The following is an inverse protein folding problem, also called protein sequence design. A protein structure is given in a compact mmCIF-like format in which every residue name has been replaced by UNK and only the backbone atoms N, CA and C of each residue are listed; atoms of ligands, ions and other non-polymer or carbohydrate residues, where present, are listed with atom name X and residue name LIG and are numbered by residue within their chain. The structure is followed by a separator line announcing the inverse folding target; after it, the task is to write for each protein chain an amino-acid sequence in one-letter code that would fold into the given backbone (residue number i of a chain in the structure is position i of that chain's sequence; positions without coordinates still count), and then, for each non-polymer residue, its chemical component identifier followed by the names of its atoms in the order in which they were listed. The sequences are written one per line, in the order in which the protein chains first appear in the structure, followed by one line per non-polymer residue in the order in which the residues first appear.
data_IF_593238178473
#
_entry.id   IF_593238178473
#
_cell.length_a   1.000
_cell.length_b   1.000
_cell.length_c   1.000
_cell.angle_alpha   90.00
_cell.angle_beta   90.00
_cell.angle_gamma   90.00
#
_symmetry.space_group_name_H-M   'P 1'
#
loop_
_entity.id
_entity.type
_entity.pdbx_description
1 polymer ?
#
# COMPACT_ATOMS: atom_id res chain seq x y z
N UNK A 1 6.18 -34.27 -8.17
CA UNK A 1 6.50 -32.46 -8.30
C UNK A 1 6.00 -31.88 -9.54
N UNK A 2 6.45 -31.99 -10.90
CA UNK A 2 6.10 -31.81 -12.36
C UNK A 2 4.80 -32.10 -12.62
N UNK A 3 3.50 -33.01 -11.82
CA UNK A 3 2.42 -33.32 -12.44
C UNK A 3 1.24 -31.74 -11.75
N UNK A 4 2.14 -31.41 -10.52
CA UNK A 4 1.63 -30.40 -9.49
C UNK A 4 1.50 -29.05 -10.35
N UNK A 5 2.44 -28.54 -10.73
CA UNK A 5 2.97 -27.60 -11.39
C UNK A 5 2.21 -27.76 -12.65
N UNK A 6 2.29 -28.62 -13.42
CA UNK A 6 1.30 -28.93 -14.82
C UNK A 6 0.01 -28.18 -14.73
N UNK A 7 -0.69 -28.88 -13.74
CA UNK A 7 -1.92 -28.89 -12.88
C UNK A 7 -2.39 -27.76 -12.10
N UNK A 8 -1.50 -26.65 -11.31
CA UNK A 8 -1.45 -25.31 -11.11
C UNK A 8 -1.97 -24.49 -12.57
N UNK A 9 -0.84 -25.00 -13.68
CA UNK A 9 -0.46 -24.09 -14.62
C UNK A 9 -1.66 -23.77 -15.38
N UNK A 10 -2.45 -25.11 -16.07
CA UNK A 10 -3.45 -25.86 -16.34
C UNK A 10 -4.88 -24.88 -15.80
N UNK A 11 -4.93 -24.98 -14.36
CA UNK A 11 -6.15 -24.50 -13.88
C UNK A 11 -6.15 -22.89 -13.85
N UNK A 12 -5.10 -22.48 -13.08
CA UNK A 12 -4.70 -20.67 -13.98
C UNK A 12 -5.16 -19.84 -14.99
N UNK A 13 -4.79 -21.44 -16.40
CA UNK A 13 -5.19 -20.75 -17.76
C UNK A 13 -6.74 -20.74 -17.89
N UNK A 14 -7.15 -22.00 -17.73
CA UNK A 14 -8.55 -21.94 -17.63
C UNK A 14 -9.07 -20.83 -16.99
N UNK A 15 -8.97 -20.59 -15.87
CA UNK A 15 -9.54 -19.36 -15.26
C UNK A 15 -9.02 -17.87 -16.07
N UNK A 16 -7.66 -17.48 -16.32
CA UNK A 16 -7.61 -16.25 -16.96
C UNK A 16 -8.83 -16.28 -18.48
N UNK A 17 -8.61 -17.52 -18.91
CA UNK A 17 -9.66 -17.30 -20.32
C UNK A 17 -10.75 -17.35 -20.27
N UNK A 18 -11.21 -17.73 -19.00
CA UNK A 18 -12.74 -17.45 -18.41
C UNK A 18 -12.87 -16.20 -18.33
N UNK A 19 -11.95 -15.67 -17.51
CA UNK A 19 -12.26 -14.35 -17.52
C UNK A 19 -12.00 -13.25 -18.43
N UNK A 20 -11.25 -13.36 -19.22
CA UNK A 20 -11.18 -12.50 -20.44
C UNK A 20 -12.65 -13.06 -21.68
N UNK A 21 -13.13 -14.12 -21.72
CA UNK A 21 -13.92 -14.61 -22.55
C UNK A 21 -15.61 -13.63 -22.06
N UNK A 22 -15.34 -13.95 -20.80
CA UNK A 22 -17.03 -13.52 -19.79
C UNK A 22 -16.91 -12.46 -19.51
N UNK A 23 -15.60 -11.29 -19.10
CA UNK A 23 -15.51 -10.10 -18.14
C UNK A 23 -16.61 -9.28 -19.41
N UNK A 24 -17.14 -8.32 -17.73
CA UNK A 24 -18.23 -7.82 -18.10
C UNK A 24 -17.56 -6.27 -17.98
N UNK A 25 -17.85 -5.15 -18.65
CA UNK A 25 -18.02 -3.77 -18.67
C UNK A 25 -17.03 -3.42 -17.59
N UNK A 26 -16.19 -2.54 -16.94
CA UNK A 26 -15.90 -1.82 -15.79
C UNK A 26 -16.95 -0.86 -15.18
N UNK A 27 -17.35 -0.99 -14.29
CA UNK A 27 -17.61 0.16 -13.13
C UNK A 27 -17.85 1.35 -13.74
N UNK A 28 -18.79 2.78 -13.34
CA UNK A 28 -18.64 3.48 -13.64
C UNK A 28 -17.60 4.59 -13.66
N UNK A 29 -16.87 5.49 -13.89
CA UNK A 29 -15.87 6.21 -13.09
C UNK A 29 -16.44 7.36 -12.09
N UNK A 30 -15.72 7.78 -11.19
CA UNK A 30 -15.52 9.06 -10.53
C UNK A 30 -15.42 9.99 -11.76
N UNK A 31 -15.59 11.23 -11.23
CA UNK A 31 -15.58 12.15 -11.95
C UNK A 31 -14.68 13.17 -11.31
N UNK A 32 -14.03 13.23 -11.96
CA UNK A 32 -12.02 13.86 -11.73
C UNK A 32 -12.16 15.52 -11.91
N UNK A 33 -11.40 16.02 -10.58
CA UNK A 33 -11.16 17.69 -10.95
C UNK A 33 -10.52 17.61 -12.51
N UNK A 34 -11.02 19.25 -13.14
CA UNK A 34 -10.82 19.69 -13.97
C UNK A 34 -9.12 19.64 -14.18
N UNK A 35 -8.57 19.92 -12.91
CA UNK A 35 -7.30 20.27 -13.23
C UNK A 35 -6.14 19.65 -12.13
N UNK A 36 -6.04 18.17 -12.34
CA UNK A 36 -5.28 17.30 -11.13
C UNK A 36 -3.62 17.84 -11.06
N UNK A 37 -3.58 17.44 -9.80
CA UNK A 37 -2.42 17.58 -9.19
C UNK A 37 -1.21 16.95 -9.55
N UNK A 38 -0.01 17.27 -9.70
CA UNK A 38 1.04 16.23 -10.06
C UNK A 38 1.73 15.14 -8.60
N UNK A 39 1.71 13.86 -8.92
CA UNK A 39 2.34 13.06 -7.74
C UNK A 39 3.13 13.55 -6.71
N UNK A 40 4.21 14.62 -7.23
CA UNK A 40 5.08 15.52 -6.66
C UNK A 40 4.25 16.44 -5.89
N UNK A 41 3.50 17.06 -6.01
CA UNK A 41 2.77 17.95 -5.11
C UNK A 41 1.89 17.18 -3.41
N UNK A 42 1.32 15.95 -3.54
CA UNK A 42 0.87 15.54 -2.94
C UNK A 42 1.88 14.55 -2.04
N UNK A 43 2.94 13.94 -2.47
CA UNK A 43 3.56 13.09 -2.20
C UNK A 43 4.42 13.13 -0.52
N UNK A 44 4.48 14.12 -0.34
CA UNK A 44 4.91 14.92 0.85
C UNK A 44 3.68 14.89 1.97
N UNK A 45 2.98 15.35 1.53
CA UNK A 45 1.62 15.33 2.19
C UNK A 45 1.19 13.77 2.82
N UNK A 46 0.92 12.80 1.74
CA UNK A 46 0.77 11.38 1.86
C UNK A 46 2.05 10.85 2.56
N UNK A 47 3.42 10.83 2.54
CA UNK A 47 4.23 10.60 3.48
C UNK A 47 3.97 10.81 5.05
N UNK A 48 3.86 12.20 5.26
CA UNK A 48 3.47 12.78 6.15
C UNK A 48 2.45 12.01 7.28
N UNK A 49 1.59 12.53 6.66
CA UNK A 49 0.55 11.48 7.16
C UNK A 49 0.30 10.30 7.99
N UNK A 50 1.28 9.23 7.08
CA UNK A 50 1.42 8.14 7.40
C UNK A 50 2.54 7.76 8.11
N UNK A 51 3.36 8.89 8.74
CA UNK A 51 4.40 8.70 9.60
C UNK A 51 4.17 8.65 11.15
N UNK A 52 4.45 7.40 11.80
CA UNK A 52 4.17 7.17 12.84
C UNK A 52 4.97 8.17 14.23
N UNK A 53 4.10 8.74 14.99
CA UNK A 53 4.72 9.86 16.03
C UNK A 53 4.97 8.86 17.26
N UNK A 54 5.99 9.18 17.19
CA UNK A 54 6.74 8.76 18.84
C UNK A 54 6.54 9.44 19.89
N UNK A 55 5.88 10.66 19.74
CA UNK A 55 5.80 12.06 21.25
C UNK A 55 6.89 12.71 20.94
N UNK A 56 7.08 13.91 21.77
CA UNK A 56 8.52 14.90 21.25
C UNK A 56 9.02 15.43 20.07
N UNK A 57 8.08 15.38 19.07
CA UNK A 57 8.52 15.98 17.81
C UNK A 57 8.92 15.06 16.92
N UNK A 58 9.04 13.61 17.66
CA UNK A 58 9.82 12.13 16.59
C UNK A 58 8.96 11.68 16.04
N UNK A 59 9.67 11.34 14.90
CA UNK A 59 8.57 10.50 13.74
C UNK A 59 9.29 9.78 12.93
N UNK A 60 8.50 8.15 13.14
CA UNK A 60 8.82 7.40 12.21
C UNK A 60 8.78 7.45 11.10
N UNK A 61 9.33 7.77 10.41
CA UNK A 61 9.02 8.16 8.74
C UNK A 61 8.91 7.06 7.58
N UNK A 62 8.43 6.75 6.49
CA UNK A 62 8.40 5.85 5.74
C UNK A 62 8.71 6.33 4.40
N UNK A 63 9.52 5.71 3.65
CA UNK A 63 9.81 6.34 2.42
C UNK A 63 8.47 5.64 0.97
N UNK A 64 8.11 6.56 0.10
CA UNK A 64 6.90 5.92 -0.51
C UNK A 64 7.12 5.49 -2.29
N UNK A 65 6.90 4.35 -2.68
CA UNK A 65 7.35 3.99 -4.06
C UNK A 65 5.85 4.72 -4.58
N UNK A 66 6.22 5.56 -5.75
CA UNK A 66 5.18 5.51 -6.63
C UNK A 66 4.65 5.16 -7.54
N UNK A 67 3.30 4.46 -8.23
CA UNK A 67 3.00 3.66 -9.16
C UNK A 67 2.61 3.86 -10.19
N UNK A 68 2.27 4.01 -11.83
CA UNK A 68 1.10 4.51 -12.45
C UNK A 68 1.38 3.92 -13.77
N UNK A 69 0.13 3.68 -14.18
CA UNK A 69 -0.41 2.46 -15.22
C UNK A 69 -1.57 3.31 -16.18
N UNK A 70 -1.44 3.01 -17.27
CA UNK A 70 -3.03 2.97 -18.01
C UNK A 70 -4.15 2.26 -16.71
N UNK A 71 -3.27 0.66 -16.75
CA UNK A 71 -4.19 -0.22 -16.20
C UNK A 71 -4.61 0.15 -14.45
N UNK A 72 -3.64 0.87 -14.26
CA UNK A 72 -3.46 1.04 -12.51
C UNK A 72 -4.51 2.39 -12.19
N UNK A 73 -4.52 3.52 -13.39
CA UNK A 73 -5.35 4.32 -13.56
C UNK A 73 -7.13 4.37 -14.11
N UNK A 74 -6.63 3.82 -14.72
CA UNK A 74 -8.11 3.01 -15.03
C UNK A 74 -8.81 2.32 -14.35
N UNK A 75 -8.39 1.59 -13.23
CA UNK A 75 -9.23 0.73 -11.81
C UNK A 75 -9.47 1.53 -11.20
N UNK A 76 -8.31 2.41 -10.45
CA UNK A 76 -8.59 3.16 -9.38
C UNK A 76 -9.56 4.34 -9.41
N UNK A 77 -9.54 4.68 -10.90
CA UNK A 77 -10.72 6.17 -11.32
C UNK A 77 -12.47 5.58 -10.86
N UNK A 78 -12.38 3.83 -10.61
CA UNK A 78 -13.80 3.60 -10.73
C UNK A 78 -14.66 4.72 -9.23
N UNK A 79 -15.67 4.88 -9.55
CA UNK A 79 -16.58 5.23 -8.67
C UNK A 79 -16.87 4.63 -7.14
N UNK A 80 -16.79 3.28 -7.49
CA UNK A 80 -16.73 2.00 -6.19
C UNK A 80 -15.39 1.81 -5.14
N UNK A 81 -14.33 2.32 -6.09
CA UNK A 81 -12.83 2.30 -5.29
C UNK A 81 -12.69 2.58 -4.07
N UNK A 82 -13.66 3.39 -3.17
CA UNK A 82 -13.14 3.18 -1.95
C UNK A 82 -13.84 1.90 -1.36
N UNK A 83 -15.22 1.72 -1.82
CA UNK A 83 -15.68 0.36 -1.39
C UNK A 83 -14.68 -0.82 -1.32
N UNK A 84 -14.59 -1.41 -2.72
CA UNK A 84 -13.22 -2.23 -3.37
C UNK A 84 -12.09 -1.75 -2.46
N UNK A 85 -11.64 -0.82 -1.97
CA UNK A 85 -10.08 -0.97 -1.21
C UNK A 85 -10.68 -1.44 0.31
N UNK A 86 -11.72 -1.03 0.73
CA UNK A 86 -12.57 -1.34 2.02
C UNK A 86 -13.06 -2.94 2.22
N UNK A 87 -13.26 -3.49 1.20
CA UNK A 87 -13.67 -5.15 1.24
C UNK A 87 -12.51 -6.22 1.55
N UNK A 88 -11.18 -6.13 1.55
CA UNK A 88 -10.33 -7.00 1.91
C UNK A 88 -9.35 -7.14 1.05
N UNK A 89 -8.26 -8.17 0.92
CA UNK A 89 -7.54 -8.52 0.62
C UNK A 89 -7.53 -10.52 -0.05
N UNK A 90 -6.74 -10.59 -0.82
CA UNK A 90 -7.01 -12.64 -1.34
C UNK A 90 -5.87 -13.36 -0.74
N UNK A 91 -4.94 -12.73 -0.33
CA UNK A 91 -3.46 -14.02 0.45
C UNK A 91 -3.35 -13.41 1.61
N UNK A 92 -2.80 -14.05 2.39
CA UNK A 92 -2.13 -13.45 3.58
C UNK A 92 -0.48 -12.68 2.85
N UNK A 93 0.10 -13.19 1.78
CA UNK A 93 1.14 -12.09 1.83
C UNK A 93 0.87 -10.63 1.56
N UNK A 94 -0.66 -10.81 0.65
CA UNK A 94 -1.17 -9.27 1.18
C UNK A 94 -1.71 -8.69 2.16
N UNK A 95 -2.17 -9.22 2.93
CA UNK A 95 -2.46 -8.83 4.27
C UNK A 95 -1.65 -8.41 5.46
N UNK A 96 -0.26 -9.04 5.07
CA UNK A 96 0.98 -7.93 5.98
C UNK A 96 1.19 -7.38 4.97
N UNK A 97 1.44 -7.46 4.08
CA UNK A 97 2.14 -6.17 3.29
C UNK A 97 1.09 -5.03 3.16
N UNK A 98 -0.10 -5.15 2.93
CA UNK A 98 -1.23 -3.94 2.95
C UNK A 98 -2.15 -3.94 3.70
N UNK A 99 -2.00 -4.94 5.05
CA UNK A 99 -3.15 -4.63 6.21
C UNK A 99 -4.58 -5.30 5.62
N UNK A 100 -5.44 -4.72 6.31
CA UNK A 100 -7.09 -5.17 5.97
C UNK A 100 -6.74 -4.48 4.46
N UNK A 101 -5.85 -3.61 3.25
CA UNK A 101 -6.59 -3.43 2.06
C UNK A 101 -5.81 -1.90 2.38
N UNK A 102 -6.02 -1.64 0.48
CA UNK A 102 -5.58 -0.41 0.47
C UNK A 102 -6.61 0.98 1.20
N UNK A 103 -6.07 2.34 1.44
CA UNK A 103 -6.83 3.46 1.68
C UNK A 103 -6.39 4.21 0.21
N UNK A 104 -7.57 3.92 0.26
CA UNK A 104 -8.33 4.97 -1.05
C UNK A 104 -8.56 6.59 -0.26
N UNK A 105 -8.08 7.42 -1.46
CA UNK A 105 -8.75 9.20 -1.32
C UNK A 105 -9.11 9.62 -2.30
N UNK A 106 -9.77 10.71 -2.36
CA UNK A 106 -10.37 11.90 -3.43
C UNK A 106 -9.15 11.68 -4.43
N UNK A 107 -9.39 12.03 -5.55
CA UNK A 107 -8.34 12.84 -6.42
C UNK A 107 -8.01 14.10 -6.33
N UNK A 108 -6.77 14.85 -6.46
CA UNK A 108 -6.25 15.76 -5.61
C UNK A 108 -6.72 17.41 -6.73
N UNK A 109 -7.55 18.21 -6.68
CA UNK A 109 -7.66 19.60 -6.99
C UNK A 109 -6.42 19.95 -6.68
N UNK A 110 -5.86 20.85 -8.49
CA UNK A 110 -4.79 21.23 -7.88
C UNK A 110 -4.73 22.74 -7.99
N UNK A 111 -6.35 23.03 -7.59
CA UNK A 111 -6.82 24.28 -7.02
C UNK A 111 -6.73 24.65 -5.84
N UNK A 112 -7.25 23.58 -4.93
CA UNK A 112 -7.46 23.15 -3.84
C UNK A 112 -6.21 22.43 -2.66
N UNK A 113 -5.05 22.37 -3.15
CA UNK A 113 -4.03 21.68 -2.84
C UNK A 113 -3.55 21.86 -1.11
N UNK A 114 -4.36 23.30 -0.90
CA UNK A 114 -3.99 23.91 0.40
C UNK A 114 -5.02 23.20 1.71
N UNK A 115 -6.56 22.16 1.47
CA UNK A 115 -7.12 21.90 2.01
C UNK A 115 -7.07 20.06 1.82
N UNK A 116 -5.57 19.86 0.84
CA UNK A 116 -5.96 18.37 0.63
C UNK A 116 -5.31 17.85 1.97
N UNK A 117 -4.22 18.47 2.44
CA UNK A 117 -3.29 17.52 3.50
C UNK A 117 -4.61 17.38 4.76
N UNK A 118 -5.73 18.24 5.00
CA UNK A 118 -6.72 17.51 5.82
C UNK A 118 -7.20 16.65 5.37
N UNK A 119 -7.64 16.66 4.14
CA UNK A 119 -8.21 15.10 3.43
C UNK A 119 -7.45 14.00 3.68
N UNK A 120 -6.59 14.08 3.45
CA UNK A 120 -5.41 12.67 3.35
C UNK A 120 -5.26 12.28 4.94
N UNK A 121 -5.26 13.45 6.11
CA UNK A 121 -5.23 13.14 7.59
C UNK A 121 -6.37 12.37 7.75
N UNK A 122 -8.08 13.13 7.05
CA UNK A 122 -8.81 12.07 8.08
C UNK A 122 -9.05 10.99 7.66
N UNK A 123 -8.59 10.60 5.75
CA UNK A 123 -8.85 9.32 5.61
C UNK A 123 -7.85 8.29 6.57
N UNK A 124 -6.53 8.74 7.02
CA UNK A 124 -5.51 8.01 7.74
C UNK A 124 -6.12 7.64 9.01
N UNK A 125 -6.79 8.51 9.53
CA UNK A 125 -7.90 8.71 10.89
C UNK A 125 -8.57 7.56 11.09
N UNK A 126 -9.50 7.53 9.77
CA UNK A 126 -10.55 6.42 9.82
C UNK A 126 -9.82 5.14 9.29
N UNK A 127 -8.69 5.21 8.91
CA UNK A 127 -8.22 3.98 8.38
C UNK A 127 -7.82 3.49 9.56
N UNK A 128 -6.87 3.87 10.67
CA UNK A 128 -6.14 3.70 11.80
C UNK A 128 -7.67 3.67 12.74
N UNK A 129 -8.35 4.20 12.57
CA UNK A 129 -9.56 3.34 13.85
C UNK A 129 -10.60 2.27 13.36
N UNK A 130 -10.45 2.30 12.29
CA UNK A 130 -10.69 0.72 11.36
C UNK A 130 -10.25 -0.59 11.48
N UNK A 131 -8.69 0.05 11.81
CA UNK A 131 -7.79 -1.19 11.40
C UNK A 131 -7.46 -1.59 13.63
N UNK A 132 -7.79 -0.54 14.27
CA UNK A 132 -7.74 -0.71 15.77
C UNK A 132 -8.99 -1.39 16.14
N UNK A 133 -10.31 -0.54 15.54
CA UNK A 133 -11.46 -2.23 15.81
C UNK A 133 -11.17 -3.43 15.19
N UNK A 134 -10.60 -3.90 14.43
CA UNK A 134 -10.47 -4.70 13.48
C UNK A 134 -9.42 -5.20 14.42
N UNK A 135 -8.34 -4.99 15.26
CA UNK A 135 -7.77 -5.56 15.72
C UNK A 135 -8.02 -5.91 17.22
N UNK A 136 -8.93 -5.25 17.99
CA UNK A 136 -9.90 -5.56 19.08
C UNK A 136 -10.84 -6.41 19.29
N UNK A 137 -11.54 -6.42 18.00
CA UNK A 137 -12.66 -7.27 17.73
C UNK A 137 -12.14 -8.74 17.44
N UNK A 138 -10.84 -9.24 16.96
CA UNK A 138 -10.35 -10.16 16.70
C UNK A 138 -9.40 -10.77 17.69
N UNK A 139 -8.79 -10.03 18.40
CA UNK A 139 -7.98 -10.33 19.41
C UNK A 139 -8.84 -10.71 20.26
N UNK A 140 -10.22 -10.60 20.60
CA UNK A 140 -11.19 -10.96 21.91
C UNK A 140 -11.74 -12.16 21.60
N UNK A 141 -11.56 -12.64 20.61
CA UNK A 141 -12.05 -13.79 20.08
C UNK A 141 -11.64 -15.44 20.43
N UNK A 142 -10.65 -15.73 21.26
CA UNK A 142 -9.80 -16.34 21.51
C UNK A 142 -8.49 -15.90 22.84
N UNK A 143 -8.14 -16.55 23.31
CA UNK A 143 -6.85 -16.81 24.70
C UNK A 143 -6.19 -16.20 24.10
N UNK A 144 -5.56 -16.09 22.64
CA UNK A 144 -3.79 -15.74 22.76
C UNK A 144 -3.72 -14.14 22.31
N UNK A 145 -3.15 -13.84 23.71
CA UNK A 145 -2.37 -12.61 23.44
C UNK A 145 -1.86 -11.90 22.23
N UNK A 146 -1.94 -11.27 21.25
CA UNK A 146 -1.23 -10.79 20.18
C UNK A 146 -0.93 -9.49 20.68
N UNK A 147 0.01 -8.79 20.09
CA UNK A 147 0.49 -6.86 19.87
C UNK A 147 0.36 -6.82 18.47
N UNK A 148 -1.04 -5.33 18.97
CA UNK A 148 -1.53 -4.67 17.44
C UNK A 148 -0.01 -4.10 16.60
N UNK A 149 0.02 -4.49 15.51
CA UNK A 149 1.04 -4.28 14.66
C UNK A 149 0.46 -2.26 14.69
N UNK A 150 1.58 -2.13 14.19
CA UNK A 150 1.32 -0.18 13.58
C UNK A 150 0.10 -0.09 12.44
N UNK A 151 -1.01 0.67 12.78
CA UNK A 151 -2.46 0.43 12.04
C UNK A 151 -2.08 1.64 10.68
N UNK A 152 -1.43 1.83 10.29
CA UNK A 152 -0.91 3.05 9.28
C UNK A 152 -0.82 2.55 7.62
N UNK A 153 -1.29 2.89 6.85
CA UNK A 153 -2.33 2.59 5.63
C UNK A 153 -0.69 2.51 5.00
N UNK A 154 -0.50 1.15 4.36
CA UNK A 154 1.11 0.38 3.38
C UNK A 154 0.28 0.79 2.36
N UNK A 155 -0.43 1.05 1.23
CA UNK A 155 -0.76 1.30 0.11
C UNK A 155 -2.09 2.36 -0.31
N UNK A 156 -1.76 3.87 -0.31
CA UNK A 156 -2.73 4.54 -0.90
C UNK A 156 -3.05 4.69 -2.15
N UNK A 157 -3.94 4.43 -3.01
CA UNK A 157 -4.91 4.78 -4.23
C UNK A 157 -5.13 6.49 -4.25
N UNK A 158 -4.61 6.65 -5.54
CA UNK A 158 -5.49 8.46 -5.94
C UNK A 158 -5.47 8.09 -7.01
N UNK A 159 -6.91 8.48 -7.20
CA UNK A 159 -7.36 8.39 -8.94
C UNK A 159 -7.12 9.67 -9.29
N UNK A 160 -6.77 9.32 -10.77
CA UNK A 160 -6.50 10.53 -11.43
C UNK A 160 -5.11 10.23 -11.60
N UNK A 161 -4.07 9.96 -10.37
CA UNK A 161 -2.53 10.00 -10.42
C UNK A 161 -2.22 8.37 -10.93
N UNK A 162 -2.41 7.45 -9.77
CA UNK A 162 -1.82 6.01 -9.33
C UNK A 162 -1.94 5.58 -8.14
N UNK A 163 -0.98 4.80 -7.69
CA UNK A 163 -0.98 4.32 -6.03
C UNK A 163 0.51 4.75 -5.35
N UNK A 164 0.43 4.94 -4.17
CA UNK A 164 1.50 4.90 -3.77
C UNK A 164 1.78 3.84 -2.71
N UNK A 165 2.76 3.22 -2.14
CA UNK A 165 3.18 2.16 -1.22
C UNK A 165 3.97 2.47 -0.65
N UNK A 166 3.70 2.42 0.72
CA UNK A 166 4.54 3.09 2.18
C UNK A 166 5.01 1.68 3.00
N UNK A 167 6.39 2.19 2.99
CA UNK A 167 7.30 1.09 3.77
C UNK A 167 8.33 1.44 4.78
N UNK A 168 9.03 0.82 5.71
CA UNK A 168 9.75 1.60 6.61
C UNK A 168 11.63 2.17 5.78
N UNK A 169 11.67 1.11 4.37
CA UNK A 169 12.55 0.87 3.40
C UNK A 169 11.70 1.50 1.93
N UNK A 170 12.72 1.85 1.09
CA UNK A 170 12.27 1.39 -0.53
C UNK A 170 11.67 0.28 -0.74
N UNK A 171 12.84 -1.26 -0.50
CA UNK A 171 12.11 -2.10 -0.41
C UNK A 171 11.21 -2.58 -0.01
N UNK A 172 10.57 -2.07 1.26
CA UNK A 172 9.10 -2.39 2.02
C UNK A 172 8.23 -1.79 1.07
N UNK A 173 8.30 -0.62 0.60
CA UNK A 173 7.57 0.67 0.04
C UNK A 173 7.56 -0.34 -1.60
N UNK A 174 8.28 -0.88 -2.49
CA UNK A 174 7.98 -1.26 -3.83
C UNK A 174 7.29 -3.07 -3.63
N UNK A 175 7.67 -3.71 -2.00
CA UNK A 175 7.03 -4.69 -2.12
C UNK A 175 5.54 -4.30 -2.21
N UNK A 176 4.70 -3.24 -0.89
CA UNK A 176 3.46 -2.68 -0.76
C UNK A 176 2.80 -2.37 -2.22
N UNK A 177 3.70 -1.54 -3.18
CA UNK A 177 3.26 -1.10 -4.52
C UNK A 177 3.19 -2.79 -5.63
N UNK A 178 3.72 -3.66 -5.17
CA UNK A 178 4.01 -4.60 -6.07
C UNK A 178 3.05 -5.76 -5.54
N UNK A 179 2.36 -5.79 -4.55
CA UNK A 179 1.23 -6.49 -4.10
C UNK A 179 -0.04 -5.77 -4.10
N UNK A 180 -0.10 -3.93 -4.62
CA UNK A 180 -0.96 -3.23 -5.14
C UNK A 180 -1.10 -3.61 -6.15
N UNK A 181 -0.54 -3.65 -7.19
CA UNK A 181 -0.63 -4.27 -8.44
C UNK A 181 -1.31 -5.49 -8.76
N UNK A 182 -1.08 -6.78 -7.87
CA UNK A 182 -1.86 -7.88 -7.63
C UNK A 182 -3.42 -7.86 -6.83
N UNK A 183 -3.54 -6.86 -6.28
CA UNK A 183 -4.12 -6.35 -5.51
C UNK A 183 -5.06 -6.30 -6.87
N UNK A 184 -5.20 -4.77 -7.41
CA UNK A 184 -5.89 -4.51 -8.40
C UNK A 184 -5.97 -5.42 -9.69
N UNK A 185 -4.72 -6.45 -9.44
CA UNK A 185 -5.50 -7.41 -11.29
C UNK A 185 -6.40 -8.40 -10.17
N UNK A 186 -6.38 -8.83 -9.27
CA UNK A 186 -6.93 -9.86 -8.71
C UNK A 186 -8.97 -9.44 -8.55
N UNK A 187 -8.63 -7.79 -7.90
CA UNK A 187 -10.09 -6.91 -7.93
C UNK A 187 -10.95 -7.07 -8.82
N UNK A 188 -10.07 -6.78 -10.40
CA UNK A 188 -10.32 -6.46 -11.46
C UNK A 188 -11.05 -8.09 -12.07
N UNK A 189 -10.30 -9.05 -12.26
CA UNK A 189 -11.22 -9.83 -12.65
C UNK A 189 -12.09 -10.33 -11.82
N UNK A 190 -12.05 -10.61 -10.58
CA UNK A 190 -13.37 -10.76 -9.85
C UNK A 190 -14.35 -10.14 -10.01
N UNK A 191 -14.10 -8.45 -10.33
CA UNK A 191 -15.72 -7.60 -10.43
C UNK A 191 -16.29 -7.82 -12.02
N UNK A 192 -14.73 -7.99 -13.21
CA UNK A 192 -15.32 -8.39 -14.35
C UNK A 192 -16.44 -9.71 -14.01
N UNK A 193 -16.46 -10.69 -13.94
CA UNK A 193 -17.28 -11.81 -13.53
C UNK A 193 -18.29 -11.88 -13.19
N UNK A 194 -18.50 -11.07 -11.38
CA UNK A 194 -19.67 -11.54 -10.09
C UNK A 194 -18.54 -10.04 -9.86
N UNK A 195 -18.49 -10.70 -8.15
CA UNK A 195 -18.14 -9.70 -7.38
C UNK A 195 -17.11 -9.79 -6.39
N UNK A 196 -15.67 -9.07 -6.35
CA UNK A 196 -14.59 -9.52 -4.99
C UNK A 196 -15.17 -9.83 -3.85
N UNK A 197 -15.35 -10.47 -3.44
CA UNK A 197 -15.53 -11.37 -1.66
C UNK A 197 -14.21 -11.66 -1.33
N UNK A 198 -13.41 -11.23 -0.36
CA UNK A 198 -12.44 -12.18 -0.11
C UNK A 198 -12.98 -12.98 1.23
N UNK A 199 -11.81 -13.32 1.78
CA UNK A 199 -12.70 -13.67 3.34
C UNK A 199 -13.06 -13.06 4.12
N UNK A 200 -13.61 -13.27 5.35
CA UNK A 200 -13.92 -12.51 6.07
C UNK A 200 -12.66 -11.44 6.81
N UNK A 201 -13.27 -10.77 7.52
CA UNK A 201 -11.76 -9.93 8.53
C UNK A 201 -11.12 -10.71 9.60
N UNK A 202 -12.36 -11.98 10.13
CA UNK A 202 -11.87 -12.78 11.23
C UNK A 202 -11.59 -13.93 10.55
N UNK A 203 -11.60 -14.45 9.84
CA UNK A 203 -10.88 -15.11 8.83
C UNK A 203 -9.03 -14.76 8.33
N UNK A 204 -9.12 -13.81 8.15
CA UNK A 204 -8.05 -13.21 7.85
C UNK A 204 -7.13 -12.52 9.18
N UNK A 205 -7.10 -12.11 10.45
CA UNK A 205 -6.78 -12.24 11.24
C UNK A 205 -5.88 -13.02 11.77
N UNK A 206 -6.16 -14.12 12.10
CA UNK A 206 -5.62 -14.96 12.69
C UNK A 206 -4.11 -15.41 11.50
N UNK A 207 -4.14 -14.70 10.07
CA UNK A 207 -3.34 -15.41 8.85
C UNK A 207 -2.69 -13.96 9.12
N UNK A 208 -2.91 -12.67 9.49
CA UNK A 208 -2.03 -11.42 9.64
C UNK A 208 -1.06 -11.60 11.13
N UNK A 209 -1.72 -12.46 12.00
CA UNK A 209 -1.01 -12.44 13.16
C UNK A 209 -0.41 -13.56 13.61
N UNK A 210 -0.16 -14.48 12.40
CA UNK A 210 0.41 -16.17 12.48
C UNK A 210 2.02 -15.50 12.78
N UNK A 211 2.75 -16.27 13.75
CA UNK A 211 4.31 -15.73 13.50
C UNK A 211 4.81 -16.33 12.22
N UNK A 212 4.83 -17.43 11.89
CA UNK A 212 5.60 -17.76 10.45
C UNK A 212 5.42 -16.52 9.50
N UNK A 213 3.99 -15.96 9.08
CA UNK A 213 3.46 -14.96 8.26
C UNK A 213 4.46 -13.79 8.59
N UNK A 214 4.22 -13.20 9.82
CA UNK A 214 5.19 -12.31 10.24
C UNK A 214 6.81 -11.86 10.32
N UNK A 215 7.21 -13.20 10.45
CA UNK A 215 8.60 -13.43 10.18
C UNK A 215 9.14 -12.85 9.07
N UNK A 216 8.32 -12.63 7.68
CA UNK A 216 8.55 -12.64 6.39
C UNK A 216 8.68 -10.99 6.59
N UNK A 217 8.05 -10.27 7.42
CA UNK A 217 8.49 -8.81 7.79
C UNK A 217 9.80 -8.42 8.44
N UNK A 218 10.19 -9.66 9.57
CA UNK A 218 10.95 -9.95 10.59
C UNK A 218 12.89 -8.93 10.00
N UNK A 219 12.71 -9.26 9.01
CA UNK A 219 14.48 -8.96 8.51
C UNK A 219 14.77 -7.56 8.36
N UNK A 220 13.87 -6.82 8.51
CA UNK A 220 14.47 -5.18 8.74
C UNK A 220 14.45 -4.59 9.56
N UNK A 221 15.86 -4.63 10.83
CA UNK A 221 16.01 -4.22 12.06
C UNK A 221 16.00 -2.89 11.70
N UNK A 222 15.73 -1.81 12.30
CA UNK A 222 16.02 -0.11 11.95
C UNK A 222 17.07 0.23 12.42
N UNK A 223 17.64 0.88 11.29
CA UNK A 223 18.76 1.96 11.51
C UNK A 223 18.57 2.97 11.38
N UNK A 224 19.46 4.27 12.57
CA UNK A 224 19.06 5.31 12.88
C UNK A 224 18.58 6.80 12.20
N UNK A 225 18.80 5.70 11.25
CA UNK A 225 18.18 7.25 9.76
C UNK A 225 17.39 6.08 8.80
N UNK A 226 16.54 5.09 9.25
CA UNK A 226 15.68 4.38 8.73
C UNK A 226 14.34 5.51 8.22
N UNK A 227 14.02 5.00 6.77
CA UNK A 227 12.70 6.29 6.75
C UNK A 227 13.22 6.99 6.00
N UNK A 228 14.57 8.02 6.57
CA UNK A 228 14.82 9.03 5.98
C UNK A 228 15.29 9.17 4.55
N UNK A 229 14.83 10.51 4.01
CA UNK A 229 15.64 10.58 2.53
C UNK A 229 16.66 11.88 2.89
N UNK A 230 17.55 12.03 2.25
CA UNK A 230 18.90 12.96 2.45
C UNK A 230 18.98 13.04 0.44
N UNK A 231 19.24 14.35 0.25
CA UNK A 231 19.84 15.18 -0.90
C UNK A 231 21.20 15.45 -0.77
N UNK A 232 22.15 15.12 -1.47
CA UNK A 232 23.30 15.06 -1.80
C UNK A 232 23.88 15.41 -2.82
N UNK A 233 24.43 17.06 -2.75
CA UNK A 233 24.88 17.54 -3.98
C UNK A 233 26.28 17.63 -3.84
N UNK A 234 27.12 17.16 -5.23
CA UNK A 234 28.13 17.02 -5.80
C UNK A 234 28.16 15.24 -4.85
N UNK A 235 27.78 14.47 -5.79
CA UNK A 235 27.36 12.93 -4.88
C UNK A 235 28.35 12.31 -5.59
N UNK A 236 28.69 12.69 -6.51
CA UNK A 236 29.83 11.67 -7.50
C UNK A 236 31.12 12.35 -7.22
N UNK A 237 31.61 13.35 -6.38
CA UNK A 237 32.53 13.26 -5.50
C UNK A 237 32.88 12.49 -4.89
N UNK A 238 34.95 12.54 -4.41
CA UNK A 238 35.46 11.64 -3.10
C UNK A 238 34.23 12.22 -1.99
N UNK A 239 33.93 12.86 -1.35
CA UNK A 239 33.46 13.38 -0.38
C UNK A 239 31.78 13.19 -0.39
N UNK A 240 31.06 13.67 -1.25
CA UNK A 240 29.87 12.96 -1.57
C UNK A 240 29.61 11.85 -1.85
N UNK A 241 30.16 10.98 -2.35
CA UNK A 241 30.39 9.41 -2.45
C UNK A 241 30.18 8.64 -0.45
N UNK A 242 31.27 8.51 -0.29
CA UNK A 242 31.52 8.67 1.19
C UNK A 242 30.69 9.28 2.37
N UNK A 243 29.85 10.34 2.09
CA UNK A 243 28.17 10.65 2.43
C UNK A 243 27.62 9.97 2.09
N UNK A 244 27.47 9.60 1.40
CA UNK A 244 25.81 8.93 0.41
C UNK A 244 26.28 7.42 0.85
N UNK A 245 27.52 7.08 1.11
CA UNK A 245 27.87 5.74 1.61
C UNK A 245 27.52 5.32 2.98
N UNK A 246 27.80 6.31 3.74
CA UNK A 246 27.64 6.68 5.35
C UNK A 246 26.07 6.64 5.77
N UNK A 247 25.35 7.66 5.03
CA UNK A 247 23.92 7.93 5.21
C UNK A 247 23.35 6.14 4.85
N UNK A 248 23.45 5.75 3.89
CA UNK A 248 22.62 4.28 3.23
C UNK A 248 23.53 3.80 4.30
N UNK A 249 24.88 3.38 4.60
CA UNK A 249 24.78 2.07 5.97
C UNK A 249 24.34 2.17 7.14
N UNK A 250 23.81 4.13 7.51
CA UNK A 250 22.77 4.01 8.67
C UNK A 250 21.54 4.50 8.12
N UNK A 251 20.65 3.53 7.16
CA UNK A 251 19.70 2.81 6.81
C UNK A 251 19.05 4.26 5.95
N UNK A 252 19.17 5.53 5.85
CA UNK A 252 18.93 6.78 4.43
C UNK A 252 18.69 6.21 3.42
N UNK A 253 17.82 6.57 2.60
CA UNK A 253 17.87 6.88 1.33
C UNK A 253 18.15 7.91 0.72
N UNK A 254 19.41 7.91 -0.55
CA UNK A 254 20.11 9.38 -0.84
C UNK A 254 20.02 9.38 -2.71
N UNK A 255 19.40 10.81 -2.55
CA UNK A 255 18.99 11.29 -3.65
C UNK A 255 20.55 12.00 -4.02
N UNK A 256 21.08 11.21 -5.33
CA UNK A 256 22.89 12.17 -5.68
C UNK A 256 22.51 13.16 -6.59
N UNK A 257 22.97 14.31 -6.80
CA UNK A 257 23.05 15.59 -7.29
C UNK A 257 24.69 15.87 -7.56
#
# INVERSE_FOLDING_TARGET
ARQAYDRMIHYVNVAEEYVARNGKPQAAKAALPARLAKPGDIAPTLRGAVAVARGEGRFDRMISDFRTSDAVVDFINSAKIVELAGRGVSTPDLSIRIKTGPMAVPAPDADKLGDYKAVVRSHVEVFVKDYTAYFETNDALDDVKRTMLDPMPRLTLVPGLGMFGHGRTLKDARIASDVGEMWIEAVRGAEAIGNFHPLSKADLFPLEYWSLEQAKLASNKPKPLTGQVVLITGGAGAIGAATAKLFAANGAHAVLV
#
